data_IF_729503427649
#
_entry.id   IF_729503427649
#
_cell.length_a   1.000
_cell.length_b   1.000
_cell.length_c   1.000
_cell.angle_alpha   90.00
_cell.angle_beta   90.00
_cell.angle_gamma   90.00
#
_symmetry.space_group_name_H-M   'P 1'
#
loop_
_entity.id
_entity.type
_entity.pdbx_description
1 polymer ?
#
# COMPACT_ATOMS: atom_id res chain seq x y z
N UNK A 1 -18.46 6.00 35.93
CA UNK A 1 -18.38 6.53 34.65
C UNK A 1 -16.91 6.03 34.30
N UNK A 2 -17.11 5.28 33.33
CA UNK A 2 -15.74 4.08 32.43
C UNK A 2 -15.66 5.14 31.51
N UNK A 3 -14.18 5.46 31.27
CA UNK A 3 -13.78 5.90 29.88
C UNK A 3 -13.49 4.84 28.93
N UNK A 4 -14.27 4.65 27.49
CA UNK A 4 -13.91 3.61 26.85
C UNK A 4 -12.72 3.91 26.44
N UNK A 5 -11.21 3.08 26.54
CA UNK A 5 -9.89 3.62 25.80
C UNK A 5 -10.86 2.63 24.34
N UNK A 6 -10.64 3.23 22.85
CA UNK A 6 -10.70 2.58 21.89
C UNK A 6 -9.00 1.83 21.96
N UNK A 7 -8.93 0.84 21.40
CA UNK A 7 -7.73 0.30 20.80
C UNK A 7 -7.13 0.70 19.84
N UNK A 8 -6.11 1.09 20.28
CA UNK A 8 -5.36 1.90 18.44
C UNK A 8 -4.99 0.39 17.52
N UNK A 9 -5.63 -0.05 16.84
CA UNK A 9 -5.23 -1.23 16.08
C UNK A 9 -5.11 -0.86 14.66
N UNK A 10 -3.87 -0.12 14.29
CA UNK A 10 -3.45 0.57 12.97
C UNK A 10 -3.04 -0.56 12.09
N UNK A 11 -3.41 -0.99 11.05
CA UNK A 11 -2.96 -1.54 9.53
C UNK A 11 -1.91 -0.90 9.53
N UNK A 12 -1.10 -1.70 9.67
CA UNK A 12 0.75 -1.42 8.79
C UNK A 12 0.48 -2.52 8.23
N UNK A 13 1.14 -1.93 6.69
CA UNK A 13 1.27 -2.34 5.56
C UNK A 13 3.17 -2.96 5.58
N UNK A 14 3.62 -4.30 5.79
CA UNK A 14 4.66 -4.42 5.41
C UNK A 14 5.20 -5.09 4.31
N UNK A 15 5.91 -4.72 3.13
CA UNK A 15 6.16 -5.37 2.25
C UNK A 15 7.69 -6.05 2.21
N UNK A 16 7.61 -7.13 2.38
CA UNK A 16 9.11 -7.65 1.98
C UNK A 16 8.90 -8.56 0.66
N UNK A 17 10.04 -7.50 -0.12
CA UNK A 17 10.27 -8.69 -0.74
C UNK A 17 11.83 -8.67 -1.37
N UNK A 18 13.09 -9.67 -1.02
CA UNK A 18 13.96 -9.50 -0.96
C UNK A 18 14.61 -10.42 -2.26
N UNK A 19 15.21 -9.76 -3.10
CA UNK A 19 16.35 -10.60 -3.74
C UNK A 19 17.69 -9.92 -3.70
N UNK A 20 18.66 -10.91 -3.18
CA UNK A 20 19.64 -10.94 -2.99
C UNK A 20 20.65 -11.12 -3.91
N UNK A 21 21.75 -10.11 -4.28
CA UNK A 21 23.37 -10.74 -5.20
C UNK A 21 24.11 -9.44 -4.84
N UNK A 22 25.38 -9.24 -4.07
CA UNK A 22 26.61 -8.69 -3.87
C UNK A 22 27.05 -8.01 -4.72
N UNK A 23 28.13 -7.81 -4.71
CA UNK A 23 28.99 -7.24 -3.84
C UNK A 23 29.21 -5.53 -4.76
N UNK A 24 29.69 -4.66 -3.85
CA UNK A 24 31.05 -4.70 -2.81
C UNK A 24 32.02 -3.27 -3.33
N UNK A 25 31.93 -2.15 -2.54
CA UNK A 25 32.64 -1.46 -2.19
C UNK A 25 33.11 -0.47 -1.60
N UNK A 26 33.74 -0.32 -0.64
CA UNK A 26 33.84 1.19 0.23
C UNK A 26 34.74 2.07 -0.30
N UNK A 27 33.96 3.35 0.14
CA UNK A 27 34.42 4.49 0.24
C UNK A 27 34.20 5.60 1.90
N UNK A 28 35.12 5.95 1.99
CA UNK A 28 35.72 6.76 3.27
C UNK A 28 35.01 8.25 3.40
N UNK A 29 34.68 8.39 4.72
CA UNK A 29 34.43 10.11 4.51
C UNK A 29 35.51 10.42 5.24
N UNK A 30 35.38 11.86 4.73
CA UNK A 30 35.78 12.87 5.43
C UNK A 30 35.06 13.85 6.05
N UNK A 31 35.32 14.46 7.26
CA UNK A 31 34.07 15.10 8.06
C UNK A 31 34.41 16.71 7.89
N UNK A 32 33.46 17.58 7.56
CA UNK A 32 33.46 19.11 7.17
C UNK A 32 32.73 19.74 8.25
N UNK A 33 32.86 21.10 9.40
CA UNK A 33 32.36 21.10 10.64
C UNK A 33 31.77 22.52 9.98
N UNK A 34 30.95 23.22 11.07
CA UNK A 34 30.41 24.42 10.93
C UNK A 34 29.03 24.82 10.66
N UNK A 35 28.54 25.19 10.50
CA UNK A 35 28.00 26.43 12.20
C UNK A 35 26.92 27.21 11.87
N UNK A 36 26.09 26.91 13.19
CA UNK A 36 24.89 27.76 13.74
C UNK A 36 24.31 29.05 12.95
N UNK A 37 22.63 28.66 12.59
CA UNK A 37 22.28 30.34 12.99
C UNK A 37 20.75 30.37 13.12
N UNK A 38 20.15 30.48 14.32
CA UNK A 38 18.64 30.19 14.51
C UNK A 38 17.70 32.01 14.43
N UNK A 39 16.82 31.44 13.54
CA UNK A 39 15.74 32.63 13.72
C UNK A 39 14.39 32.03 13.49
N UNK A 40 13.47 32.23 13.96
CA UNK A 40 12.36 33.06 14.59
C UNK A 40 11.33 33.02 14.40
N UNK A 41 10.67 32.96 15.70
CA UNK A 41 9.17 32.51 15.56
C UNK A 41 8.32 33.17 14.77
N UNK A 42 6.73 32.63 14.46
CA UNK A 42 5.79 33.03 13.51
C UNK A 42 4.71 32.50 13.00
N UNK A 43 4.01 32.62 14.05
CA UNK A 43 2.37 31.50 14.44
C UNK A 43 1.51 31.21 12.57
N UNK A 44 1.32 30.80 12.34
CA UNK A 44 0.04 30.71 11.05
C UNK A 44 -0.68 30.03 11.66
N UNK A 45 -2.15 30.42 10.89
CA UNK A 45 -3.30 29.60 11.61
C UNK A 45 -3.72 28.49 10.61
N UNK A 46 -4.30 27.61 10.99
CA UNK A 46 -4.99 26.44 10.41
C UNK A 46 -5.72 26.88 9.45
N UNK A 47 -5.23 26.83 7.98
CA UNK A 47 -6.08 27.59 6.59
C UNK A 47 -7.37 26.26 6.63
N UNK A 48 -8.59 25.82 7.11
CA UNK A 48 -9.30 24.63 7.10
C UNK A 48 -9.99 25.11 5.10
N UNK A 49 -9.39 24.41 4.29
CA UNK A 49 -9.97 24.10 3.03
C UNK A 49 -11.23 23.23 3.06
N UNK A 50 -12.27 23.59 2.80
CA UNK A 50 -13.46 23.12 2.66
C UNK A 50 -13.13 22.02 2.06
N UNK A 51 -14.07 20.13 2.26
CA UNK A 51 -14.02 19.38 1.65
C UNK A 51 -14.75 19.15 0.32
N UNK A 52 -14.21 18.81 -0.90
CA UNK A 52 -14.79 18.87 -2.21
C UNK A 52 -16.32 17.83 -2.09
N UNK A 53 -17.49 18.25 -1.88
CA UNK A 53 -18.32 17.52 -1.53
C UNK A 53 -18.58 16.77 -3.01
N UNK A 54 -18.52 15.01 -2.63
CA UNK A 54 -18.87 14.56 -3.38
C UNK A 54 -19.99 13.99 -4.22
N UNK A 55 -20.30 14.50 -5.09
CA UNK A 55 -22.04 13.93 -5.33
C UNK A 55 -22.11 13.09 -5.09
N UNK A 56 -23.07 11.63 -4.92
CA UNK A 56 -24.05 10.83 -5.23
C UNK A 56 -23.94 10.05 -6.55
N UNK A 57 -23.27 9.42 -7.65
CA UNK A 57 -23.60 9.34 -9.00
C UNK A 57 -24.65 7.72 -9.01
N UNK A 58 -25.58 8.18 -9.23
CA UNK A 58 -26.26 6.64 -9.26
C UNK A 58 -26.28 6.49 -10.90
N UNK A 59 -26.14 5.27 -11.10
CA UNK A 59 -25.59 4.36 -12.50
C UNK A 59 -24.87 3.72 -13.15
N UNK A 60 -24.58 2.26 -12.44
CA UNK A 60 -24.72 0.95 -13.39
C UNK A 60 -23.69 0.87 -14.50
N UNK A 61 -22.40 1.17 -14.57
CA UNK A 61 -21.02 1.05 -14.84
C UNK A 61 -20.34 0.27 -14.08
N UNK A 62 -20.05 -1.24 -14.22
CA UNK A 62 -19.16 -2.00 -13.01
C UNK A 62 -17.82 -1.57 -13.64
N UNK A 63 -17.28 -2.13 -14.82
CA UNK A 63 -15.35 -1.76 -15.33
C UNK A 63 -14.98 -0.60 -15.47
N UNK A 64 -14.00 -0.50 -15.49
CA UNK A 64 -12.95 0.83 -15.50
C UNK A 64 -13.00 0.75 -16.58
N UNK A 65 -12.90 2.87 -17.05
CA UNK A 65 -13.50 2.79 -18.70
C UNK A 65 -11.57 2.54 -19.26
N UNK A 66 -12.00 2.15 -20.84
CA UNK A 66 -10.72 2.48 -21.60
C UNK A 66 -10.17 3.86 -22.40
N UNK A 67 -8.71 3.78 -22.99
CA UNK A 67 -8.14 2.72 -22.68
C UNK A 67 -7.24 2.20 -21.61
N UNK A 68 -6.94 0.70 -21.14
CA UNK A 68 -5.89 0.46 -20.14
C UNK A 68 -5.65 -0.95 -20.85
N UNK A 69 -4.25 -1.06 -20.08
CA UNK A 69 -3.85 -2.45 -20.68
C UNK A 69 -3.34 -3.49 -19.26
N UNK A 70 -3.48 -4.40 -18.84
CA UNK A 70 -3.16 -4.77 -17.91
C UNK A 70 -3.05 -6.63 -18.27
N UNK A 71 -2.23 -6.96 -17.21
CA UNK A 71 -2.59 -8.51 -17.44
C UNK A 71 -2.96 -8.83 -15.66
N UNK A 72 -3.57 -8.11 -14.88
CA UNK A 72 -4.65 -8.47 -14.12
C UNK A 72 -6.31 -8.60 -14.73
N UNK A 73 -6.76 -9.62 -13.79
CA UNK A 73 -8.38 -10.19 -14.62
C UNK A 73 -8.79 -9.21 -13.90
N UNK A 74 -9.94 -8.15 -14.09
CA UNK A 74 -10.80 -7.70 -13.20
C UNK A 74 -12.70 -8.35 -13.37
N UNK A 75 -12.42 -9.39 -14.08
CA UNK A 75 -13.84 -10.25 -14.80
C UNK A 75 -14.90 -10.35 -13.33
N UNK A 76 -15.45 -10.22 -13.27
CA UNK A 76 -16.68 -10.61 -12.14
C UNK A 76 -16.63 -9.91 -10.62
N UNK A 77 -15.43 -8.93 -10.81
CA UNK A 77 -15.26 -8.14 -9.54
C UNK A 77 -16.18 -7.33 -8.99
N UNK A 78 -16.42 -6.89 -8.01
CA UNK A 78 -17.35 -5.92 -7.55
C UNK A 78 -16.71 -4.39 -7.58
N UNK A 79 -16.89 -3.09 -7.87
CA UNK A 79 -16.18 -2.36 -7.42
C UNK A 79 -17.07 -1.51 -6.68
N UNK A 80 -16.80 -0.25 -5.97
CA UNK A 80 -17.39 0.56 -4.80
C UNK A 80 -18.06 1.54 -5.82
N UNK A 81 -19.93 1.36 -6.34
CA UNK A 81 -20.38 2.20 -6.48
C UNK A 81 -20.03 3.61 -6.67
N UNK A 82 -19.13 4.42 -5.77
CA UNK A 82 -19.07 5.53 -5.40
C UNK A 82 -17.39 6.16 -6.18
N UNK A 83 -16.69 4.83 -6.75
CA UNK A 83 -15.86 5.79 -7.67
C UNK A 83 -16.67 5.75 -9.44
N UNK A 84 -15.79 7.26 -9.26
CA UNK A 84 -16.25 7.23 -10.84
C UNK A 84 -15.33 6.28 -11.57
N UNK A 85 -16.10 5.92 -13.27
CA UNK A 85 -15.28 5.21 -14.51
C UNK A 85 -14.06 5.42 -14.62
N UNK A 86 -13.56 6.82 -14.16
CA UNK A 86 -12.38 7.38 -14.24
C UNK A 86 -11.59 6.93 -12.94
N UNK A 87 -11.91 7.28 -12.10
CA UNK A 87 -11.28 6.51 -10.80
C UNK A 87 -10.74 5.11 -10.95
N UNK A 88 -12.08 4.47 -11.11
CA UNK A 88 -12.11 2.80 -11.34
C UNK A 88 -10.47 2.46 -12.39
N UNK A 89 -10.33 3.21 -13.19
CA UNK A 89 -9.27 3.29 -14.54
C UNK A 89 -8.23 3.55 -13.67
N UNK A 90 -8.41 5.01 -13.25
CA UNK A 90 -6.80 5.47 -12.58
C UNK A 90 -6.28 4.08 -11.06
N UNK A 91 -7.09 3.61 -10.42
CA UNK A 91 -6.71 2.65 -9.42
C UNK A 91 -6.83 1.39 -10.53
N UNK A 92 -7.43 0.79 -11.64
CA UNK A 92 -6.66 -0.30 -12.39
C UNK A 92 -5.16 -0.21 -12.86
N UNK A 93 -4.76 0.90 -13.09
CA UNK A 93 -3.76 1.28 -13.53
C UNK A 93 -2.85 1.20 -12.36
N UNK A 94 -2.84 2.06 -11.24
CA UNK A 94 -1.78 1.68 -9.85
C UNK A 94 -1.85 0.34 -9.24
N UNK A 95 -2.86 -0.12 -9.63
CA UNK A 95 -3.32 -1.78 -8.83
C UNK A 95 -1.87 -2.63 -9.83
N UNK A 96 -2.33 -2.40 -10.95
CA UNK A 96 -1.28 -2.98 -11.79
C UNK A 96 -0.27 -2.69 -11.87
N UNK A 97 0.63 -1.71 -11.99
CA UNK A 97 1.82 -1.04 -12.03
C UNK A 97 2.44 -1.23 -10.40
N UNK A 98 1.63 -0.59 -9.37
CA UNK A 98 2.46 -1.04 -7.78
C UNK A 98 2.31 -2.54 -7.26
N UNK A 99 1.15 -2.98 -8.04
CA UNK A 99 1.58 -4.63 -7.53
C UNK A 99 2.13 -5.94 -8.64
N UNK A 100 2.66 -4.89 -9.82
CA UNK A 100 3.38 -5.53 -10.37
C UNK A 100 5.33 -5.78 -9.59
N UNK A 101 5.46 -5.29 -8.92
CA UNK A 101 6.56 -4.93 -8.04
C UNK A 101 6.57 -6.29 -7.23
N UNK A 102 5.29 -6.60 -6.69
CA UNK A 102 5.28 -7.92 -5.53
C UNK A 102 5.56 -9.19 -5.83
N UNK A 103 5.29 -9.77 -7.41
CA UNK A 103 5.69 -10.70 -7.90
C UNK A 103 4.37 -11.26 -9.25
N UNK A 104 4.68 -12.14 -9.67
CA UNK A 104 4.39 -12.46 -11.16
C UNK A 104 2.94 -13.61 -11.13
N UNK A 105 2.18 -13.28 -10.26
CA UNK A 105 1.19 -13.75 -10.32
C UNK A 105 -0.28 -13.09 -9.71
N UNK A 106 -0.08 -11.73 -9.43
CA UNK A 106 -0.65 -11.07 -9.43
C UNK A 106 -1.75 -11.02 -8.04
N UNK A 107 -2.99 -10.57 -8.47
CA UNK A 107 -3.90 -11.32 -7.58
C UNK A 107 -3.90 -12.35 -6.44
N UNK A 108 -2.98 -13.45 -7.21
CA UNK A 108 -2.52 -14.94 -7.01
C UNK A 108 -1.53 -14.73 -5.97
N UNK A 109 -0.19 -13.83 -6.24
CA UNK A 109 0.56 -14.03 -5.16
C UNK A 109 0.69 -14.66 -3.78
N UNK A 110 1.41 -15.41 -3.37
CA UNK A 110 2.07 -15.85 -2.39
C UNK A 110 3.21 -16.17 -1.84
N UNK A 111 3.93 -15.43 -0.60
CA UNK A 111 5.21 -15.38 0.12
C UNK A 111 5.43 -15.99 1.33
N UNK A 112 6.00 -17.15 1.43
CA UNK A 112 6.07 -18.16 2.47
C UNK A 112 6.68 -17.42 4.07
N UNK A 113 6.63 -18.14 4.95
CA UNK A 113 7.22 -17.06 5.83
C UNK A 113 8.84 -17.06 6.33
N UNK A 114 9.78 -16.47 5.45
CA UNK A 114 11.07 -16.87 5.58
C UNK A 114 11.48 -15.34 6.35
N UNK A 115 10.42 -14.67 6.31
CA UNK A 115 10.57 -12.92 7.12
C UNK A 115 10.13 -13.11 8.67
N UNK A 116 9.03 -14.16 9.11
CA UNK A 116 8.66 -14.70 9.86
C UNK A 116 7.09 -14.18 10.29
N UNK A 117 6.55 -13.26 8.82
CA UNK A 117 5.39 -12.79 8.65
C UNK A 117 4.43 -14.00 8.91
N UNK A 118 4.43 -14.79 8.86
CA UNK A 118 3.31 -15.97 8.88
C UNK A 118 3.18 -16.28 7.36
N UNK A 119 2.04 -15.53 6.60
CA UNK A 119 1.61 -15.61 5.21
C UNK A 119 1.48 -14.22 4.58
N UNK A 120 2.27 -14.39 3.42
CA UNK A 120 1.81 -12.95 2.22
C UNK A 120 1.05 -13.41 1.17
N UNK A 121 0.47 -12.46 1.05
CA UNK A 121 -0.56 -13.00 0.01
C UNK A 121 -1.37 -11.66 -0.77
N UNK A 122 -1.60 -11.84 -1.96
CA UNK A 122 -2.53 -11.06 -2.62
C UNK A 122 -1.87 -9.85 -3.34
N UNK A 123 -2.37 -9.34 -4.08
CA UNK A 123 -1.46 -8.08 -5.24
C UNK A 123 -0.93 -7.14 -4.11
N UNK A 124 -1.12 -6.75 -3.43
CA UNK A 124 -0.47 -5.53 -2.41
C UNK A 124 0.97 -6.48 -0.99
N UNK A 125 0.78 -7.64 -1.18
CA UNK A 125 1.24 -9.29 -0.20
C UNK A 125 0.70 -8.84 1.14
N UNK A 126 -0.54 -8.76 1.49
CA UNK A 126 -0.80 -8.36 2.65
C UNK A 126 -0.83 -9.37 3.58
N UNK A 127 -0.38 -9.40 4.57
CA UNK A 127 0.55 -10.73 5.40
C UNK A 127 -0.23 -10.57 6.73
N UNK A 128 -0.19 -12.13 7.17
CA UNK A 128 -0.90 -12.58 8.20
C UNK A 128 0.03 -12.00 9.63
N UNK A 129 1.60 -11.80 9.57
CA UNK A 129 2.11 -11.38 10.91
C UNK A 129 1.38 -9.71 11.35
N UNK A 130 1.28 -8.91 10.23
CA UNK A 130 0.88 -7.65 10.73
C UNK A 130 -0.36 -7.35 10.89
N UNK A 131 -1.59 -8.24 10.67
CA UNK A 131 -2.94 -8.37 11.05
C UNK A 131 -3.26 -7.54 9.63
N UNK A 132 -3.08 -7.31 8.48
CA UNK A 132 -3.25 -6.90 7.40
C UNK A 132 -4.15 -7.61 6.84
N UNK A 133 -3.49 -9.19 6.64
CA UNK A 133 -4.38 -10.14 5.70
C UNK A 133 -5.85 -10.40 6.44
N UNK A 134 -5.67 -10.72 7.68
CA UNK A 134 -7.11 -11.06 8.49
C UNK A 134 -7.79 -9.96 8.12
N UNK A 135 -8.53 -8.62 8.23
CA UNK A 135 -9.69 -7.98 7.78
C UNK A 135 -9.94 -8.39 6.85
N UNK A 136 -9.25 -8.36 5.91
CA UNK A 136 -9.89 -8.51 4.31
C UNK A 136 -10.47 -10.43 4.10
N UNK A 137 -9.88 -11.23 4.95
CA UNK A 137 -10.35 -12.55 5.26
C UNK A 137 -12.02 -12.42 6.07
N UNK A 138 -12.17 -11.72 6.82
CA UNK A 138 -13.20 -11.62 7.69
C UNK A 138 -14.09 -11.15 6.88
N UNK A 139 -13.84 -10.34 6.19
CA UNK A 139 -14.33 -9.00 5.34
C UNK A 139 -15.32 -10.06 4.41
N UNK A 140 -14.37 -11.00 3.23
CA UNK A 140 -15.24 -11.81 2.49
C UNK A 140 -16.20 -13.15 3.37
N UNK A 141 -15.45 -13.36 4.72
CA UNK A 141 -16.52 -14.21 5.29
C UNK A 141 -18.00 -13.84 5.54
N UNK A 142 -17.59 -12.41 5.50
CA UNK A 142 -18.91 -11.63 6.07
C UNK A 142 -20.21 -11.58 4.88
N UNK A 143 -19.60 -10.51 3.59
CA UNK A 143 -20.33 -10.95 2.53
C UNK A 143 -20.02 -11.38 0.97
N UNK A 144 -19.59 -12.73 0.86
CA UNK A 144 -18.96 -13.63 0.24
C UNK A 144 -18.68 -14.99 0.93
N UNK A 145 -19.25 -15.54 1.86
CA UNK A 145 -18.61 -16.66 2.88
C UNK A 145 -18.59 -17.90 1.25
N UNK A 146 -19.70 -17.84 0.35
CA UNK A 146 -19.56 -18.95 -0.55
C UNK A 146 -18.02 -19.32 -1.56
N UNK A 147 -17.13 -18.14 -1.39
CA UNK A 147 -16.01 -18.17 -2.39
C UNK A 147 -14.85 -19.00 -0.92
N UNK A 148 -15.09 -19.29 0.06
CA UNK A 148 -14.33 -20.11 0.88
C UNK A 148 -14.43 -22.02 0.43
N UNK A 149 -15.20 -21.71 -0.47
CA UNK A 149 -15.40 -23.38 -1.38
C UNK A 149 -14.07 -23.61 -2.09
N UNK A 150 -13.11 -22.21 -2.46
CA UNK A 150 -12.19 -22.77 -3.20
C UNK A 150 -11.41 -23.76 -1.88
N UNK A 151 -11.24 -24.01 -0.76
CA UNK A 151 -10.58 -24.63 0.10
C UNK A 151 -11.36 -25.96 0.38
N UNK A 152 -10.63 -27.11 0.40
CA UNK A 152 -11.49 -28.20 0.71
C UNK A 152 -12.39 -27.65 1.93
N UNK A 153 -13.36 -29.06 2.57
CA UNK A 153 -13.90 -28.80 3.87
C UNK A 153 -12.65 -28.88 5.09
N UNK A 154 -12.01 -29.70 5.02
CA UNK A 154 -11.17 -29.68 6.12
C UNK A 154 -10.44 -27.89 6.05
N UNK A 155 -9.41 -27.85 5.02
CA UNK A 155 -9.08 -26.84 5.46
C UNK A 155 -9.46 -25.22 5.20
N UNK A 156 -10.72 -25.72 4.27
CA UNK A 156 -11.36 -24.18 5.30
C UNK A 156 -12.02 -24.19 6.26
N UNK A 157 -12.63 -25.14 7.23
CA UNK A 157 -12.22 -25.01 8.64
C UNK A 157 -11.40 -24.67 9.78
N UNK A 158 -10.15 -25.45 9.29
CA UNK A 158 -8.77 -24.75 10.25
C UNK A 158 -8.77 -23.05 9.62
N UNK A 159 -8.75 -22.36 8.47
CA UNK A 159 -8.48 -21.65 7.72
C UNK A 159 -9.37 -20.43 8.55
N UNK A 160 -10.47 -20.78 7.99
CA UNK A 160 -11.50 -19.90 9.03
C UNK A 160 -11.86 -19.82 10.68
N UNK A 161 -10.96 -21.19 11.24
CA UNK A 161 -10.53 -21.19 12.58
C UNK A 161 -9.56 -20.13 12.88
N UNK A 162 -8.90 -20.08 12.36
CA UNK A 162 -7.74 -18.69 12.47
C UNK A 162 -8.71 -17.61 12.30
N UNK A 163 -9.25 -16.73 11.50
CA UNK A 163 -9.90 -16.20 10.98
C UNK A 163 -10.43 -15.23 12.06
N UNK A 164 -11.22 -16.33 13.10
CA UNK A 164 -12.61 -16.46 13.96
C UNK A 164 -11.81 -16.02 15.19
N UNK A 165 -11.22 -17.14 15.50
CA UNK A 165 -9.78 -16.48 16.51
C UNK A 165 -9.48 -15.20 16.81
N UNK A 166 -8.83 -14.50 15.60
CA UNK A 166 -7.96 -13.34 15.22
C UNK A 166 -9.33 -12.62 15.49
N UNK A 167 -10.26 -12.28 14.73
CA UNK A 167 -11.38 -11.36 15.30
C UNK A 167 -12.24 -11.39 16.45
N UNK A 168 -12.38 -12.15 17.14
CA UNK A 168 -12.86 -12.61 18.39
C UNK A 168 -11.45 -12.17 19.60
N UNK A 169 -10.51 -11.84 19.90
CA UNK A 169 -9.24 -11.14 20.02
C UNK A 169 -9.14 -10.06 19.52
N UNK A 170 -9.51 -9.80 19.10
CA UNK A 170 -8.80 -8.19 18.20
C UNK A 170 -10.61 -6.98 18.58
N UNK A 171 -11.56 -7.85 18.66
CA UNK A 171 -12.78 -7.19 18.64
C UNK A 171 -13.06 -6.99 17.49
N UNK A 172 -12.78 -6.95 16.34
CA UNK A 172 -12.84 -6.68 14.78
C UNK A 172 -14.34 -6.82 14.73
N UNK A 173 -14.73 -5.74 13.74
CA UNK A 173 -16.12 -5.34 13.22
C UNK A 173 -15.63 -5.47 12.00
N UNK A 174 -16.50 -5.86 11.06
CA UNK A 174 -16.66 -6.06 9.65
C UNK A 174 -17.15 -4.46 9.15
N UNK A 175 -16.61 -3.67 8.93
CA UNK A 175 -16.79 -2.23 8.42
C UNK A 175 -18.43 -2.22 7.27
N UNK A 176 -19.35 -1.57 7.99
CA UNK A 176 -20.09 -1.01 7.01
C UNK A 176 -19.48 0.10 5.90
N UNK A 177 -19.89 -0.01 4.35
CA UNK A 177 -18.75 0.54 3.67
C UNK A 177 -19.65 2.08 3.19
N UNK A 178 -19.42 2.90 3.75
CA UNK A 178 -19.77 4.47 3.83
C UNK A 178 -18.76 5.38 3.41
N UNK A 179 -19.17 6.64 2.69
CA UNK A 179 -18.08 7.71 2.79
C UNK A 179 -17.24 7.95 4.42
N UNK A 180 -18.55 8.07 5.14
CA UNK A 180 -18.01 8.29 6.66
C UNK A 180 -16.49 6.83 7.05
N UNK A 181 -16.79 5.83 7.06
CA UNK A 181 -15.59 5.51 7.29
C UNK A 181 -14.66 4.92 6.39
N UNK A 182 -14.93 4.98 4.99
CA UNK A 182 -13.42 5.28 4.39
C UNK A 182 -12.69 6.21 4.72
N UNK A 183 -13.24 7.54 4.66
CA UNK A 183 -12.94 8.89 5.57
C UNK A 183 -11.44 8.39 6.62
N UNK A 184 -12.73 7.93 7.76
CA UNK A 184 -11.89 7.64 8.88
C UNK A 184 -10.56 6.16 8.71
N UNK A 185 -10.97 5.34 8.42
CA UNK A 185 -9.78 4.38 7.50
C UNK A 185 -8.65 5.09 6.72
N UNK A 186 -8.58 6.06 6.18
CA UNK A 186 -7.81 7.32 5.37
C UNK A 186 -7.28 8.33 6.44
N UNK A 187 -7.69 8.57 7.25
CA UNK A 187 -7.18 8.89 8.66
C UNK A 187 -6.13 8.39 9.21
N UNK A 188 -6.99 7.09 9.72
CA UNK A 188 -6.28 6.08 10.62
C UNK A 188 -4.68 5.97 9.53
N UNK A 189 -4.80 5.13 8.87
CA UNK A 189 -3.84 4.43 8.15
C UNK A 189 -2.30 5.23 8.35
N UNK A 190 -1.11 4.08 8.85
CA UNK A 190 -0.02 5.13 9.24
C UNK A 190 0.74 5.85 7.99
N UNK A 191 1.74 6.61 8.17
CA UNK A 191 2.19 7.46 7.50
C UNK A 191 3.70 7.35 7.21
N UNK A 192 4.00 6.18 7.93
CA UNK A 192 5.45 5.19 7.92
C UNK A 192 5.28 4.04 7.34
N UNK A 193 6.02 2.92 7.10
CA UNK A 193 6.30 1.51 6.89
C UNK A 193 7.66 1.56 7.41
N UNK A 194 8.08 0.47 7.40
CA UNK A 194 9.18 -0.33 7.98
C UNK A 194 10.36 -0.46 7.02
N UNK A 195 9.90 0.44 6.30
CA UNK A 195 11.29 0.77 5.01
C UNK A 195 11.54 2.85 5.65
N UNK A 196 11.21 2.43 7.51
CA UNK A 196 11.54 4.64 6.75
C UNK A 196 12.15 4.23 8.54
N UNK A 197 12.96 4.88 8.64
CA UNK A 197 13.43 5.36 10.21
C UNK A 197 12.31 5.67 11.14
N UNK A 198 12.01 4.70 12.04
CA UNK A 198 10.82 5.38 12.93
C UNK A 198 11.68 6.75 13.59
N UNK A 199 10.26 7.23 13.98
CA UNK A 199 10.74 8.80 14.06
C UNK A 199 11.21 8.83 16.04
N UNK A 200 12.22 9.63 16.16
CA UNK A 200 13.12 9.23 17.71
C UNK A 200 13.99 8.08 17.52
N UNK A 201 14.03 7.39 16.86
CA UNK A 201 14.92 6.11 16.76
C UNK A 201 16.22 6.11 16.01
N UNK A 202 17.60 5.77 16.32
CA UNK A 202 18.72 5.89 15.67
C UNK A 202 18.67 4.68 15.10
N UNK A 203 18.65 3.56 14.95
CA UNK A 203 18.94 2.15 14.60
C UNK A 203 17.41 1.34 14.12
N UNK A 204 17.73 0.44 13.26
CA UNK A 204 16.53 -0.74 13.53
C UNK A 204 16.24 -1.11 14.85
N UNK A 205 17.09 -1.78 15.24
CA UNK A 205 17.49 -2.59 16.44
C UNK A 205 16.29 -2.16 17.79
N UNK A 206 16.44 -0.95 17.31
CA UNK A 206 15.25 -0.09 19.06
C UNK A 206 13.83 -0.33 18.19
N UNK A 207 13.52 -0.30 17.09
CA UNK A 207 12.17 -0.63 16.66
C UNK A 207 11.55 -1.84 16.41
N UNK A 208 12.35 -3.02 16.32
CA UNK A 208 12.06 -4.43 15.99
C UNK A 208 10.91 -4.72 17.02
N UNK A 209 11.49 -4.34 18.48
CA UNK A 209 11.32 -4.53 19.35
C UNK A 209 9.40 -4.28 19.69
N UNK A 210 9.32 -3.65 18.98
CA UNK A 210 7.83 -2.82 18.89
C UNK A 210 6.32 -3.07 18.37
N UNK A 211 7.08 -4.02 16.85
CA UNK A 211 6.44 -4.65 16.63
C UNK A 211 6.33 -6.18 16.30
N UNK A 212 5.67 -6.63 17.32
CA UNK A 212 5.17 -8.03 17.49
C UNK A 212 4.23 -8.61 17.05
N UNK A 213 5.07 -9.54 16.22
CA UNK A 213 3.80 -10.05 14.81
C UNK A 213 2.66 -10.52 15.48
N UNK A 214 1.62 -10.96 15.01
CA UNK A 214 -0.07 -11.54 14.87
C UNK A 214 0.60 -13.44 15.76
N UNK A 215 1.13 -13.68 16.63
CA UNK A 215 1.48 -14.57 16.92
C UNK A 215 1.10 -15.92 16.69
N UNK A 216 -0.59 -15.95 16.64
CA UNK A 216 -1.24 -17.04 17.24
C UNK A 216 -1.87 -17.07 15.53
N UNK A 217 -1.96 -15.88 14.51
CA UNK A 217 -2.13 -16.22 13.02
C UNK A 217 -0.71 -16.53 12.23
N UNK A 218 0.60 -16.10 12.48
CA UNK A 218 1.65 -16.61 12.42
C UNK A 218 2.16 -17.98 12.21
N UNK A 219 2.12 -18.31 14.05
CA UNK A 219 2.12 -20.27 14.14
C UNK A 219 0.93 -20.90 13.73
N UNK A 220 -0.05 -20.75 13.61
CA UNK A 220 -1.37 -21.04 12.80
C UNK A 220 -0.38 -21.68 11.29
N UNK A 221 -0.15 -20.21 10.22
CA UNK A 221 0.58 -20.35 8.88
C UNK A 221 1.78 -21.70 8.98
N UNK A 222 2.50 -21.67 10.13
CA UNK A 222 3.80 -22.42 10.69
C UNK A 222 3.75 -23.93 10.53
N UNK A 223 2.50 -24.20 11.20
CA UNK A 223 1.93 -25.66 11.55
C UNK A 223 1.39 -26.09 10.57
N UNK A 224 0.54 -25.53 9.40
CA UNK A 224 -0.57 -25.45 8.80
C UNK A 224 0.05 -25.75 6.97
N UNK A 225 0.51 -24.05 6.82
CA UNK A 225 0.85 -24.47 5.28
C UNK A 225 2.12 -24.57 5.13
N UNK A 226 3.28 -24.90 5.40
CA UNK A 226 4.62 -25.52 5.17
C UNK A 226 4.97 -27.05 5.16
N UNK A 227 6.12 -27.47 4.25
CA UNK A 227 6.58 -28.24 4.58
C UNK A 227 8.18 -27.70 5.77
N UNK A 228 9.05 -29.30 6.03
CA UNK A 228 9.66 -28.76 6.81
C UNK A 228 10.75 -28.09 6.45
N UNK A 229 11.18 -28.06 4.79
CA UNK A 229 11.98 -27.31 4.48
C UNK A 229 11.43 -25.84 3.97
N UNK A 230 10.37 -25.50 4.90
CA UNK A 230 9.20 -24.04 4.83
C UNK A 230 8.46 -23.36 3.62
N UNK A 231 9.18 -24.51 2.52
CA UNK A 231 8.18 -24.26 1.41
C UNK A 231 6.54 -24.69 1.39
N UNK A 232 5.88 -24.10 0.51
CA UNK A 232 4.43 -24.49 0.82
C UNK A 232 4.15 -25.69 0.16
N UNK A 233 3.07 -26.42 1.06
CA UNK A 233 2.61 -27.61 1.08
C UNK A 233 1.61 -27.79 -0.49
N UNK A 234 1.63 -28.19 -1.34
CA UNK A 234 1.02 -28.12 -2.80
C UNK A 234 -0.16 -27.97 -2.50
N UNK A 235 -0.76 -28.51 -2.10
CA UNK A 235 -2.11 -28.86 -1.99
C UNK A 235 -2.97 -27.08 -1.23
N UNK A 236 -2.38 -26.97 -0.04
CA UNK A 236 -2.60 -25.34 0.21
C UNK A 236 -2.45 -24.33 -1.03
N UNK A 237 -0.98 -24.40 -1.71
CA UNK A 237 -0.24 -23.37 -2.17
C UNK A 237 -1.67 -23.20 -3.53
N UNK A 238 -2.29 -24.12 -4.51
CA UNK A 238 -3.24 -24.41 -4.92
C UNK A 238 -4.21 -24.08 -4.67
N UNK A 239 -5.22 -24.16 -3.20
CA UNK A 239 -6.37 -24.16 -3.01
C UNK A 239 -6.32 -22.41 -2.73
N UNK A 240 -5.66 -22.18 -1.88
CA UNK A 240 -5.27 -20.40 -1.34
C UNK A 240 -5.10 -19.87 -2.79
N UNK A 241 -4.41 -20.06 -3.89
CA UNK A 241 -4.57 -19.52 -5.06
C UNK A 241 -5.72 -19.73 -5.49
N UNK A 242 -6.34 -20.11 -5.73
CA UNK A 242 -7.68 -20.60 -6.42
C UNK A 242 -8.39 -19.32 -5.24
N UNK A 243 -8.35 -19.43 -4.08
CA UNK A 243 -9.18 -18.14 -3.37
C UNK A 243 -8.87 -16.76 -3.58
N UNK A 244 -7.36 -17.08 -3.82
CA UNK A 244 -6.89 -15.23 -4.05
C UNK A 244 -7.59 -14.89 -5.34
N UNK A 245 -7.30 -15.80 -6.07
CA UNK A 245 -8.45 -15.60 -7.30
C UNK A 245 -9.36 -15.30 -7.67
N UNK A 246 -10.55 -15.35 -6.77
CA UNK A 246 -11.86 -15.55 -6.92
C UNK A 246 -12.33 -14.35 -6.71
N UNK A 247 -13.17 -14.24 -7.77
CA UNK A 247 -13.63 -12.60 -7.85
C UNK A 247 -14.11 -11.87 -6.74
N UNK A 248 -15.03 -12.40 -5.69
CA UNK A 248 -15.49 -11.49 -4.40
C UNK A 248 -13.65 -11.30 -3.49
N UNK A 249 -13.17 -12.72 -3.73
CA UNK A 249 -11.55 -11.86 -2.72
C UNK A 249 -10.81 -10.89 -3.51
N UNK A 250 -11.01 -10.61 -4.65
CA UNK A 250 -10.39 -9.66 -5.52
C UNK A 250 -10.85 -8.41 -5.58
N UNK A 251 -12.34 -8.25 -5.23
CA UNK A 251 -13.15 -7.18 -5.15
C UNK A 251 -12.79 -6.96 -2.90
N UNK A 252 -12.36 -7.65 -2.27
CA UNK A 252 -11.83 -7.34 -1.05
C UNK A 252 -10.53 -6.64 -1.27
N UNK A 253 -9.87 -7.21 -1.86
CA UNK A 253 -7.84 -6.35 -2.17
C UNK A 253 -8.25 -5.06 -2.98
N UNK A 254 -9.42 -5.01 -3.90
CA UNK A 254 -9.54 -3.48 -4.66
C UNK A 254 -10.02 -2.71 -3.36
N UNK A 255 -11.05 -2.93 -2.15
CA UNK A 255 -11.71 -2.46 -1.52
C UNK A 255 -10.88 -1.94 -0.38
N UNK A 256 -10.25 -2.55 -0.17
CA UNK A 256 -8.68 -2.50 0.59
C UNK A 256 -7.50 -1.58 0.19
N UNK A 257 -7.15 -1.37 -1.12
CA UNK A 257 -6.63 -0.39 -2.03
C UNK A 257 -7.38 0.78 -2.03
N UNK A 258 -8.95 1.22 -1.91
CA UNK A 258 -9.20 2.67 -2.11
C UNK A 258 -9.42 3.19 -0.80
N UNK A 259 -8.70 3.25 0.59
CA UNK A 259 -7.93 3.60 1.17
C UNK A 259 -6.74 4.67 0.48
N UNK A 260 -5.69 3.42 0.23
CA UNK A 260 -4.64 4.04 -0.78
C UNK A 260 -4.76 5.13 -1.80
N UNK A 261 -5.82 4.65 -2.48
CA UNK A 261 -6.56 5.31 -3.37
C UNK A 261 -6.57 6.96 -2.74
N UNK A 262 -7.66 6.64 -1.86
CA UNK A 262 -8.33 8.07 -1.64
C UNK A 262 -7.23 9.07 -1.09
N UNK A 263 -6.35 8.41 -0.26
CA UNK A 263 -5.05 8.69 0.50
C UNK A 263 -4.42 9.87 -0.33
N UNK A 264 -3.70 9.06 -1.94
CA UNK A 264 -3.00 9.34 -2.91
C UNK A 264 -3.88 10.74 -3.56
N UNK A 265 -5.59 10.31 -4.00
CA UNK A 265 -5.74 11.35 -4.35
C UNK A 265 -6.04 12.93 -3.68
N UNK A 266 -5.90 12.72 -1.81
CA UNK A 266 -5.77 13.93 -1.39
C UNK A 266 -4.64 14.32 -1.10
N UNK A 267 -3.61 13.74 -1.10
CA UNK A 267 -2.08 13.76 -1.38
C UNK A 267 -2.09 15.31 -2.53
N UNK A 268 -2.32 14.22 -3.69
CA UNK A 268 -2.48 15.07 -5.21
C UNK A 268 -3.33 16.73 -4.71
N UNK A 269 -5.03 16.46 -4.56
CA UNK A 269 -5.36 17.62 -4.12
C UNK A 269 -4.41 18.63 -3.34
N UNK A 270 -3.61 18.47 -2.23
CA UNK A 270 -3.10 19.40 -1.35
C UNK A 270 -2.22 19.55 -1.99
N UNK A 271 -0.92 19.28 -3.66
CA UNK A 271 -0.82 19.70 -3.99
C UNK A 271 -0.63 20.53 -5.56
N UNK A 272 -2.15 20.49 -5.85
CA UNK A 272 -2.32 20.48 -7.34
C UNK A 272 -2.19 19.97 -8.13
N UNK A 273 -1.85 18.42 -7.94
CA UNK A 273 -1.69 17.36 -8.69
C UNK A 273 -3.12 17.10 -9.54
N UNK A 274 -2.77 17.02 -11.29
CA UNK A 274 -3.81 16.13 -11.64
C UNK A 274 -3.90 15.20 -12.64
N UNK A 275 -2.30 15.22 -12.85
CA UNK A 275 -1.98 13.66 -13.96
C UNK A 275 -2.01 12.70 -13.11
N UNK A 276 -2.14 11.97 -14.16
CA UNK A 276 -1.94 10.50 -13.71
C UNK A 276 -0.42 9.91 -13.10
N UNK A 277 0.20 10.45 -13.93
CA UNK A 277 1.60 10.19 -13.12
C UNK A 277 1.75 10.64 -12.16
N UNK A 278 1.31 11.49 -11.53
CA UNK A 278 0.99 12.42 -9.69
C UNK A 278 0.52 11.40 -9.07
N UNK A 279 -0.84 11.06 -9.21
CA UNK A 279 -1.53 9.90 -8.85
C UNK A 279 -0.75 8.89 -8.79
N UNK A 280 0.19 8.07 -10.17
CA UNK A 280 0.65 7.02 -9.88
C UNK A 280 1.87 7.02 -8.48
N UNK A 281 2.54 7.80 -8.52
CA UNK A 281 3.86 8.08 -7.50
C UNK A 281 3.02 8.46 -6.52
N UNK A 282 2.11 8.86 -5.84
CA UNK A 282 1.85 9.06 -4.86
C UNK A 282 0.93 7.47 -4.08
N UNK A 283 0.23 6.88 -5.29
CA UNK A 283 -0.65 5.34 -4.87
C UNK A 283 0.66 4.99 -4.35
N UNK A 284 1.96 4.49 -5.03
CA UNK A 284 3.28 3.85 -4.73
C UNK A 284 3.26 4.27 -3.42
N UNK A 285 3.49 5.43 -3.18
CA UNK A 285 3.89 5.95 -1.81
C UNK A 285 3.38 5.37 -0.66
N UNK A 286 1.85 5.43 -0.83
CA UNK A 286 1.20 4.89 0.11
C UNK A 286 0.94 3.22 0.15
N UNK A 287 1.36 2.95 -0.96
CA UNK A 287 1.74 1.05 -0.94
C UNK A 287 2.83 0.77 -0.14
N UNK A 288 4.00 1.36 -0.67
CA UNK A 288 5.56 0.85 -0.14
C UNK A 288 5.74 1.25 0.97
N UNK A 289 5.48 3.20 1.24
CA UNK A 289 5.94 3.59 2.66
C UNK A 289 4.89 3.63 3.19
N UNK A 290 3.73 3.68 2.90
CA UNK A 290 2.58 4.14 4.10
C UNK A 290 1.62 5.62 3.95
N UNK A 291 2.80 6.08 3.44
CA UNK A 291 2.49 7.52 3.09
C UNK A 291 3.31 9.03 3.42
N UNK A 292 2.88 9.88 3.37
CA UNK A 292 3.75 10.96 3.75
C UNK A 292 3.85 12.28 4.61
N UNK A 293 4.52 12.67 5.44
CA UNK A 293 3.71 13.09 6.88
C UNK A 293 3.87 14.43 6.63
N UNK A 294 2.99 15.79 7.66
CA UNK A 294 2.96 17.12 7.74
C UNK A 294 4.55 17.76 7.46
N UNK A 295 5.61 16.95 8.08
CA UNK A 295 6.66 17.47 7.54
C UNK A 295 7.42 17.56 6.25
N UNK A 296 7.07 16.20 5.45
CA UNK A 296 7.35 16.25 3.99
C UNK A 296 6.56 17.21 3.28
N UNK A 297 5.45 17.30 3.58
CA UNK A 297 4.09 18.55 2.89
C UNK A 297 4.80 19.72 3.02
N UNK A 298 5.49 19.96 4.15
CA UNK A 298 5.73 21.61 4.76
C UNK A 298 7.33 21.67 3.89
N UNK A 299 8.09 20.67 4.21
CA UNK A 299 9.14 20.66 3.01
C UNK A 299 9.45 21.03 1.85
N UNK A 300 8.33 20.32 1.21
CA UNK A 300 7.97 20.66 -0.16
C UNK A 300 7.53 21.76 -0.51
N UNK A 301 6.44 21.89 0.38
CA UNK A 301 5.99 23.53 -0.48
C UNK A 301 6.87 24.39 0.26
N UNK A 302 7.82 24.79 0.86
CA UNK A 302 8.90 25.55 1.47
C UNK A 302 9.98 25.24 -0.44
N UNK A 303 10.48 24.09 -0.80
CA UNK A 303 11.24 24.24 -1.79
C UNK A 303 10.24 24.65 -2.89
N UNK A 304 9.43 24.17 -3.50
CA UNK A 304 8.30 24.65 -4.75
C UNK A 304 8.47 26.47 -4.41
N UNK A 305 8.29 27.05 -3.23
CA UNK A 305 8.44 28.78 -2.79
C UNK A 305 9.58 28.83 -3.32
N UNK A 306 11.03 28.18 -2.87
CA UNK A 306 12.48 28.85 -2.92
C UNK A 306 12.52 28.78 -4.40
N UNK A 307 12.36 27.82 -4.88
CA UNK A 307 12.89 26.91 -6.13
C UNK A 307 12.55 27.49 -7.32
N UNK A 308 10.94 27.54 -6.99
CA UNK A 308 10.57 28.23 -8.10
C UNK A 308 9.47 27.13 -9.26
N UNK A 309 9.51 25.87 -8.66
CA UNK A 309 9.03 24.61 -9.17
C UNK A 309 7.77 24.67 -9.81
N UNK A 310 7.64 24.36 -10.78
CA UNK A 310 6.29 24.90 -11.89
C UNK A 310 5.61 23.63 -11.96
N UNK A 311 6.52 22.44 -12.87
CA UNK A 311 5.90 21.39 -13.19
C UNK A 311 5.99 20.21 -12.26
N UNK A 312 5.09 19.18 -12.48
CA UNK A 312 4.36 18.18 -11.46
C UNK A 312 5.60 17.23 -11.76
N UNK A 313 6.20 17.04 -12.62
CA UNK A 313 7.02 15.83 -12.70
C UNK A 313 8.38 16.36 -11.81
N UNK A 314 9.06 17.80 -12.51
CA UNK A 314 10.27 18.17 -11.33
C UNK A 314 9.63 18.02 -9.78
N UNK A 315 8.68 18.65 -9.58
CA UNK A 315 8.24 18.41 -8.21
C UNK A 315 7.90 16.88 -7.82
N UNK A 316 7.45 16.56 -7.96
CA UNK A 316 7.85 14.68 -8.07
C UNK A 316 9.25 14.18 -7.30
N UNK A 317 10.39 14.98 -8.59
CA UNK A 317 11.42 14.73 -8.32
C UNK A 317 11.79 14.95 -6.90
N UNK A 318 11.29 16.25 -6.33
CA UNK A 318 11.82 17.03 -5.33
C UNK A 318 11.62 16.15 -4.10
N UNK A 319 9.82 15.89 -4.01
CA UNK A 319 9.29 14.78 -3.19
C UNK A 319 10.00 13.77 -3.13
N UNK A 320 10.78 12.60 -4.04
CA UNK A 320 11.10 11.88 -3.62
C UNK A 320 12.43 12.10 -3.47
N UNK A 321 13.30 13.11 -3.49
CA UNK A 321 14.62 12.92 -2.76
C UNK A 321 14.20 13.60 -0.88
N UNK A 322 13.11 14.46 -1.07
CA UNK A 322 12.55 14.32 0.65
C UNK A 322 12.24 13.18 1.42
N UNK A 323 11.34 12.27 0.57
CA UNK A 323 11.17 11.46 1.03
C UNK A 323 12.23 10.29 1.52
N UNK A 324 13.50 9.91 0.71
CA UNK A 324 13.96 9.40 0.89
C UNK A 324 15.22 9.35 1.71
N UNK A 325 14.99 10.50 2.70
CA UNK A 325 15.81 10.87 3.76
C UNK A 325 15.39 10.10 4.91
N UNK A 326 13.95 9.59 5.12
CA UNK A 326 13.31 8.82 6.15
C UNK A 326 13.50 7.53 5.56
N UNK A 327 13.99 6.43 4.33
CA UNK A 327 14.00 5.76 4.40
C UNK A 327 15.37 5.09 4.74
N UNK A 328 15.11 3.82 5.04
CA UNK A 328 16.66 3.36 5.78
C UNK A 328 17.39 3.23 4.49
N UNK A 329 19.31 3.08 5.16
CA UNK A 329 19.71 3.11 4.17
C UNK A 329 19.71 1.81 3.18
N UNK A 330 19.98 0.62 3.67
CA UNK A 330 18.58 -0.46 3.11
C UNK A 330 18.15 -0.47 1.71
N UNK A 331 17.25 0.42 2.03
CA UNK A 331 16.07 0.15 0.94
C UNK A 331 16.04 1.66 0.34
N UNK A 332 16.72 2.67 0.73
CA UNK A 332 16.90 3.87 0.12
C UNK A 332 16.96 3.46 -1.71
N UNK A 333 17.96 2.71 -1.97
CA UNK A 333 18.22 2.30 -3.85
C UNK A 333 16.90 2.14 -4.11
N UNK A 334 16.48 0.94 -3.44
CA UNK A 334 15.27 0.21 -4.10
C UNK A 334 13.88 1.41 -4.39
N UNK A 335 13.88 1.87 -3.30
CA UNK A 335 12.46 3.39 -3.28
C UNK A 335 12.86 3.66 -4.08
N UNK A 336 13.90 4.36 -4.51
CA UNK A 336 14.67 5.48 -5.35
C UNK A 336 14.83 5.22 -6.79
N UNK A 337 14.84 4.03 -7.28
CA UNK A 337 14.43 3.25 -8.48
C UNK A 337 13.06 2.90 -9.11
N UNK A 338 12.42 1.80 -7.93
CA UNK A 338 10.87 2.03 -7.75
C UNK A 338 10.10 3.56 -8.44
N UNK A 339 10.68 4.70 -7.67
CA UNK A 339 9.85 5.52 -7.69
C UNK A 339 10.40 6.78 -8.63
N UNK A 340 11.57 6.71 -8.69
CA UNK A 340 12.14 7.30 -10.46
C UNK A 340 11.62 6.53 -11.44
N UNK A 341 11.40 5.18 -11.24
CA UNK A 341 10.90 4.41 -12.90
C UNK A 341 9.63 5.20 -12.81
N UNK A 342 8.91 5.09 -11.85
CA UNK A 342 7.35 5.97 -11.82
C UNK A 342 7.20 7.00 -12.78
N UNK A 343 8.43 8.04 -12.06
CA UNK A 343 7.92 9.55 -12.37
C UNK A 343 8.39 9.08 -13.97
N UNK A 344 9.29 8.62 -14.26
CA UNK A 344 10.36 8.91 -15.61
C UNK A 344 8.96 7.80 -16.64
N UNK A 345 8.66 7.17 -16.13
CA UNK A 345 7.60 6.10 -16.37
C UNK A 345 8.71 4.96 -17.31
N UNK A 346 9.41 4.75 -17.65
CA UNK A 346 10.66 3.78 -17.65
C UNK A 346 11.65 3.82 -16.63
N UNK A 347 12.35 2.67 -16.70
CA UNK A 347 13.37 2.63 -15.84
C UNK A 347 13.84 0.87 -15.40
N UNK A 348 14.75 0.58 -14.89
CA UNK A 348 14.85 -0.60 -14.14
C UNK A 348 14.29 -0.77 -12.52
N UNK A 349 13.53 -1.25 -12.56
CA UNK A 349 13.31 -1.95 -10.65
C UNK A 349 13.33 -3.71 -11.13
N UNK A 350 14.37 -4.14 -9.55
CA UNK A 350 14.17 -5.14 -9.74
C UNK A 350 15.32 -6.08 -10.97
N UNK A 351 16.04 -5.60 -11.77
CA UNK A 351 16.69 -5.84 -12.94
C UNK A 351 15.36 -5.97 -14.19
N UNK A 352 14.54 -5.37 -13.73
CA UNK A 352 13.30 -5.78 -14.88
C UNK A 352 13.50 -4.57 -15.45
N UNK A 353 13.80 -4.68 -16.89
CA UNK A 353 14.03 -3.15 -17.90
C UNK A 353 11.63 -2.65 -17.98
N UNK A 354 11.23 -1.66 -17.73
CA UNK A 354 10.34 -0.62 -17.88
C UNK A 354 9.65 0.00 -18.62
N UNK A 355 8.04 0.29 -19.21
CA UNK A 355 8.01 1.54 -19.96
C UNK A 355 6.05 0.84 -19.39
N UNK A 356 6.01 2.20 -18.76
CA UNK A 356 4.48 1.93 -17.48
C UNK A 356 3.04 2.49 -18.78
N UNK A 357 3.83 3.35 -19.18
CA UNK A 357 2.85 3.87 -20.75
C UNK A 357 2.89 3.15 -21.27
N UNK A 358 3.72 2.11 -22.24
CA UNK A 358 3.28 1.30 -22.67
C UNK A 358 2.58 -0.47 -22.26
N UNK A 359 3.09 -0.48 -21.07
CA UNK A 359 2.65 -1.59 -20.21
C UNK A 359 1.00 -1.86 -19.94
N UNK A 360 1.13 -0.28 -19.66
CA UNK A 360 -0.42 -0.28 -18.88
C UNK A 360 -1.38 0.57 -20.23
N UNK A 361 -0.78 1.36 -21.34
CA UNK A 361 -1.64 1.72 -21.81
C UNK A 361 -2.24 3.06 -21.72
N UNK A 362 -1.43 3.99 -21.04
CA UNK A 362 -2.05 5.64 -20.53
C UNK A 362 -0.86 6.54 -21.25
N UNK A 363 -1.46 7.91 -20.79
CA UNK A 363 -0.26 8.73 -21.01
C UNK A 363 0.13 9.51 -19.89
N UNK A 364 0.92 9.86 -19.87
CA UNK A 364 1.58 11.20 -18.59
C UNK A 364 0.30 11.91 -18.08
N UNK A 365 0.33 12.89 -18.93
CA UNK A 365 -1.05 13.76 -18.95
C UNK A 365 -2.41 13.41 -18.86
N UNK A 366 -2.84 11.76 -18.79
CA UNK A 366 -4.54 11.61 -18.50
C UNK A 366 -4.60 12.39 -17.47
N UNK A 367 -5.57 12.60 -17.03
CA UNK A 367 -6.19 13.50 -15.92
C UNK A 367 -7.12 11.93 -15.08
N UNK A 368 -6.41 12.13 -14.01
CA UNK A 368 -6.81 10.65 -12.91
C UNK A 368 -8.79 10.64 -12.52
N UNK A 369 -9.38 11.97 -12.66
CA UNK A 369 -10.42 11.76 -12.21
C UNK A 369 -11.61 12.50 -13.98
N UNK A 370 -11.21 11.83 -14.83
CA UNK A 370 -11.18 12.48 -16.26
C UNK A 370 -12.45 13.93 -16.49
N UNK A 371 -11.73 14.90 -15.57
CA UNK A 371 -12.09 15.98 -16.14
C UNK A 371 -11.52 16.68 -16.72
#
# INVERSE_FOLDING_TARGET
MALFRFSRLLVAIFLLVLSACGDGARIELAAGSGDEAALGGGGGGEVVTPDPVIPDPGGGGTTPVKPYCSSLSFEGVKWNAALTPYERRSLAIALSLSGSFEGPNGWRNLTNNFDGMGLSAGLLNQTLGTASLQPLLANLKSRAPAAYNALSSTRRASFLSMVDKWVAAKSYRVPTLTSASLRQMVEEAPTSSHLDMPEGFRTMGEFQTLGVAEDASVTWAKANLYQSNGSFKPEWSAELKNLLGHPAYVSEQILAAEVLHRRALGYAARLGFTSLRSYLFMFDICVQNGGLNEAEFTELQGAIAREGLKDEATILKRLLEIRLRRVLSQWRNDVRARKTAVIDGTGTVHGSKRDFPKQYCYSWNDRTTGQ
#
